data_IF_892843508083
#
_entry.id   IF_892843508083
#
_cell.length_a   1.000
_cell.length_b   1.000
_cell.length_c   1.000
_cell.angle_alpha   90.00
_cell.angle_beta   90.00
_cell.angle_gamma   90.00
#
_symmetry.space_group_name_H-M   'P 1'
#
loop_
_entity.id
_entity.type
_entity.pdbx_description
1 polymer ?
#
# COMPACT_ATOMS: atom_id res chain seq x y z
N UNK A 1 13.19 -13.46 3.67
CA UNK A 1 13.92 -12.30 5.18
C UNK A 1 14.53 -11.28 4.27
N UNK A 2 13.77 -10.23 4.62
CA UNK A 2 15.09 -9.02 4.76
C UNK A 2 16.29 -8.84 5.91
N UNK A 3 17.18 -9.46 5.46
CA UNK A 3 18.05 -8.98 7.01
C UNK A 3 17.80 -7.49 7.15
N UNK A 4 18.02 -7.58 8.86
CA UNK A 4 18.00 -6.75 9.58
C UNK A 4 16.62 -5.98 10.18
N UNK A 5 16.22 -6.84 11.20
CA UNK A 5 15.06 -6.55 11.79
C UNK A 5 15.98 -6.43 13.40
N UNK A 6 15.99 -5.38 14.13
CA UNK A 6 16.63 -5.09 15.32
C UNK A 6 15.91 -6.20 16.57
N UNK A 7 14.99 -6.60 16.29
CA UNK A 7 14.31 -7.31 17.20
C UNK A 7 13.72 -9.03 16.84
N UNK A 8 14.06 -10.21 17.28
CA UNK A 8 13.88 -11.34 16.91
C UNK A 8 14.86 -12.33 15.73
N UNK A 9 14.20 -13.28 15.67
CA UNK A 9 15.00 -14.77 14.49
C UNK A 9 15.02 -13.44 13.39
N UNK A 10 14.67 -12.82 13.26
CA UNK A 10 13.87 -12.73 11.59
C UNK A 10 13.40 -13.62 10.65
N UNK A 11 12.41 -14.37 11.51
CA UNK A 11 11.56 -15.33 11.22
C UNK A 11 9.90 -14.38 11.86
N UNK A 12 9.49 -14.02 10.96
CA UNK A 12 8.01 -13.07 11.85
C UNK A 12 6.82 -14.37 12.75
N UNK A 13 6.77 -15.28 11.65
CA UNK A 13 5.77 -16.03 12.25
C UNK A 13 6.29 -17.12 13.32
N UNK A 14 7.43 -17.91 13.07
CA UNK A 14 8.23 -18.48 14.44
C UNK A 14 8.19 -17.90 15.53
N UNK A 15 8.46 -16.17 15.56
CA UNK A 15 8.74 -15.42 16.54
C UNK A 15 7.74 -15.24 17.53
N UNK A 16 6.35 -15.00 16.35
CA UNK A 16 4.82 -14.78 17.37
C UNK A 16 4.42 -15.85 17.54
N UNK A 17 4.59 -17.26 16.99
CA UNK A 17 3.89 -18.68 17.37
C UNK A 17 4.53 -18.58 18.85
N UNK A 18 6.10 -18.60 18.81
CA UNK A 18 7.04 -19.20 20.24
C UNK A 18 6.28 -17.75 21.26
N UNK A 19 6.29 -16.77 21.42
CA UNK A 19 5.57 -15.72 21.68
C UNK A 19 4.21 -15.92 22.22
N UNK A 20 3.08 -16.59 21.33
CA UNK A 20 1.61 -16.63 22.26
C UNK A 20 2.03 -18.37 22.63
N UNK A 21 2.04 -19.17 22.39
CA UNK A 21 2.74 -20.56 23.10
C UNK A 21 3.16 -20.15 23.87
N UNK A 22 4.29 -19.45 24.62
CA UNK A 22 4.83 -19.33 25.79
C UNK A 22 3.89 -18.50 26.87
N UNK A 23 2.89 -18.44 26.21
CA UNK A 23 1.70 -18.06 27.33
C UNK A 23 0.82 -19.13 27.92
N UNK A 24 0.53 -18.82 28.59
CA UNK A 24 -0.79 -20.23 29.63
C UNK A 24 -2.38 -19.87 28.79
N UNK A 25 -2.98 -21.06 28.12
CA UNK A 25 -4.23 -21.26 27.73
C UNK A 25 -4.14 -20.00 26.61
N UNK A 26 -3.20 -19.90 26.02
CA UNK A 26 -3.41 -19.05 24.37
C UNK A 26 -3.76 -19.65 23.11
N UNK A 27 -4.35 -19.08 22.23
CA UNK A 27 -4.74 -19.52 20.82
C UNK A 27 -4.27 -18.61 20.00
N UNK A 28 -3.65 -19.03 19.11
CA UNK A 28 -3.88 -18.26 17.43
C UNK A 28 -4.99 -18.35 16.49
N UNK A 29 -5.40 -17.14 16.58
CA UNK A 29 -6.11 -17.24 14.81
C UNK A 29 -5.62 -16.33 13.86
N UNK A 30 -4.80 -16.70 12.63
CA UNK A 30 -4.05 -16.31 11.60
C UNK A 30 -5.60 -16.33 11.09
N UNK A 31 -6.07 -14.67 9.97
CA UNK A 31 -7.15 -14.87 9.03
C UNK A 31 -6.41 -13.63 7.97
N UNK A 32 -6.41 -14.51 7.01
CA UNK A 32 -6.09 -14.01 5.52
C UNK A 32 -6.78 -14.20 4.35
N UNK A 33 -6.23 -14.03 2.88
CA UNK A 33 -6.85 -13.98 1.70
C UNK A 33 -5.31 -14.76 0.49
N UNK A 34 -5.53 -16.36 0.30
CA UNK A 34 -4.86 -16.69 -0.55
C UNK A 34 -5.02 -16.49 -1.73
N UNK A 35 -6.04 -15.61 -2.56
CA UNK A 35 -5.96 -14.76 -3.09
C UNK A 35 -5.10 -13.30 -3.54
N UNK A 36 -4.31 -12.90 -2.35
CA UNK A 36 -3.63 -11.84 -2.20
C UNK A 36 -2.61 -12.10 -2.57
N UNK A 37 -1.66 -11.28 -2.52
CA UNK A 37 0.04 -11.37 -3.15
C UNK A 37 0.56 -11.81 -1.60
N UNK A 38 1.26 -12.69 -1.74
CA UNK A 38 1.86 -13.67 -0.83
C UNK A 38 2.85 -12.55 -0.34
N UNK A 39 3.76 -13.09 0.96
CA UNK A 39 5.09 -12.62 1.17
C UNK A 39 6.41 -12.64 0.18
N UNK A 40 6.97 -11.62 -0.17
CA UNK A 40 8.29 -11.67 -1.09
C UNK A 40 8.76 -12.55 -1.05
N UNK A 41 9.22 -13.60 -2.67
CA UNK A 41 9.94 -14.60 -2.80
C UNK A 41 9.31 -15.79 -2.10
N UNK A 42 7.49 -16.03 -1.87
CA UNK A 42 7.23 -17.05 -1.33
C UNK A 42 5.73 -17.34 -2.59
N UNK A 43 5.40 -18.57 -2.66
CA UNK A 43 4.66 -18.62 -3.63
C UNK A 43 3.08 -18.59 -3.00
N UNK A 44 2.94 -19.16 -1.72
CA UNK A 44 1.82 -18.86 -1.02
C UNK A 44 2.20 -18.16 0.64
N UNK A 45 1.58 -17.92 1.69
CA UNK A 45 1.82 -17.34 2.68
C UNK A 45 1.39 -18.24 3.53
N UNK A 46 2.84 -19.02 4.59
CA UNK A 46 3.08 -19.67 5.39
C UNK A 46 2.11 -19.61 6.34
N UNK A 47 1.76 -18.68 6.56
CA UNK A 47 0.92 -18.08 8.09
C UNK A 47 -0.92 -18.68 7.31
N UNK A 48 -0.75 -18.92 6.13
CA UNK A 48 -2.65 -19.52 5.79
C UNK A 48 -2.35 -20.98 5.47
N UNK A 49 -0.77 -21.76 5.41
CA UNK A 49 -0.73 -22.86 5.40
C UNK A 49 -0.80 -23.94 6.43
N UNK A 50 -2.02 -24.69 6.70
CA UNK A 50 -2.41 -26.08 7.60
C UNK A 50 -1.41 -26.37 8.11
N UNK A 51 -0.41 -26.91 7.25
CA UNK A 51 0.35 -28.42 6.72
C UNK A 51 1.45 -27.45 7.36
N UNK A 52 2.11 -26.36 6.81
CA UNK A 52 3.17 -25.74 7.78
C UNK A 52 2.77 -25.13 9.07
N UNK A 53 1.81 -25.03 9.49
CA UNK A 53 1.29 -24.33 10.92
C UNK A 53 1.27 -25.77 11.73
N UNK A 54 0.86 -26.69 11.02
CA UNK A 54 0.86 -28.22 12.01
C UNK A 54 2.12 -28.83 12.24
N UNK A 55 3.68 -28.20 11.58
CA UNK A 55 4.49 -28.48 11.47
C UNK A 55 5.25 -27.75 12.65
N UNK A 56 4.92 -27.00 13.46
CA UNK A 56 5.28 -26.41 14.66
C UNK A 56 4.38 -27.23 15.77
N UNK A 57 4.05 -28.65 15.67
CA UNK A 57 2.94 -29.20 16.56
C UNK A 57 1.88 -29.06 17.16
N UNK A 58 1.29 -28.32 16.10
CA UNK A 58 0.20 -27.63 16.54
C UNK A 58 -1.05 -28.42 16.38
N UNK A 59 -2.38 -28.20 16.80
CA UNK A 59 -3.46 -28.69 16.20
C UNK A 59 -4.03 -27.67 15.53
N UNK A 60 -4.35 -27.45 14.35
CA UNK A 60 -4.95 -26.45 13.25
C UNK A 60 -6.05 -26.75 13.11
N UNK A 61 -7.30 -25.80 13.11
CA UNK A 61 -8.70 -25.45 12.30
C UNK A 61 -8.42 -24.79 10.93
N UNK A 62 -8.74 -25.25 9.89
CA UNK A 62 -8.55 -24.44 8.57
C UNK A 62 -10.52 -24.06 8.59
N UNK A 63 -10.95 -22.86 8.02
CA UNK A 63 -12.13 -22.58 7.75
C UNK A 63 -11.65 -21.78 6.41
N UNK A 64 -13.08 -21.74 5.75
CA UNK A 64 -12.85 -21.30 4.12
C UNK A 64 -14.23 -20.81 4.23
N UNK A 65 -14.14 -19.02 4.08
CA UNK A 65 -15.21 -17.78 3.85
C UNK A 65 -15.18 -17.53 2.59
N UNK A 66 -16.36 -18.39 2.17
CA UNK A 66 -16.99 -17.94 0.69
C UNK A 66 -17.86 -17.18 0.38
N UNK A 67 -18.48 -16.89 1.22
CA UNK A 67 -19.43 -16.04 1.21
C UNK A 67 -19.02 -14.02 0.61
N UNK A 68 -19.82 -13.77 -0.43
CA UNK A 68 -19.18 -12.66 -0.76
C UNK A 68 -20.28 -11.31 -0.56
N UNK A 69 -20.16 -10.59 0.48
CA UNK A 69 -21.71 -9.44 1.26
C UNK A 69 -21.27 -8.43 0.62
N UNK A 70 -20.26 -7.89 -0.15
CA UNK A 70 -20.08 -6.61 -0.13
C UNK A 70 -20.42 -6.07 -1.91
N UNK A 71 -20.60 -6.38 -3.05
CA UNK A 71 -21.39 -6.35 -3.94
C UNK A 71 -22.05 -6.96 -4.63
N UNK A 72 -23.08 -5.95 -5.66
CA UNK A 72 -24.18 -6.51 -6.30
C UNK A 72 -23.31 -7.53 -7.71
N UNK A 73 -24.71 -8.48 -7.66
CA UNK A 73 -23.97 -9.50 -8.84
C UNK A 73 -24.34 -8.87 -10.26
N UNK A 74 -24.36 -7.08 -10.33
CA UNK A 74 -24.37 -6.34 -11.62
C UNK A 74 -23.25 -5.79 -11.47
N UNK A 75 -22.00 -6.11 -10.68
CA UNK A 75 -20.63 -5.39 -10.79
C UNK A 75 -19.80 -6.78 -11.32
N UNK A 76 -19.22 -5.71 -12.56
CA UNK A 76 -17.99 -6.35 -13.11
C UNK A 76 -16.68 -6.70 -12.49
N UNK A 77 -16.97 -5.54 -11.76
CA UNK A 77 -15.35 -5.77 -10.51
C UNK A 77 -15.46 -7.06 -9.97
N UNK A 78 -16.84 -7.53 -9.22
CA UNK A 78 -17.03 -8.18 -8.92
C UNK A 78 -16.79 -9.64 -9.41
N UNK A 79 -17.53 -9.52 -10.63
CA UNK A 79 -17.28 -11.09 -11.52
C UNK A 79 -15.76 -11.26 -11.99
N UNK A 80 -15.42 -9.89 -12.43
CA UNK A 80 -13.41 -10.62 -12.99
C UNK A 80 -13.05 -11.11 -11.97
N UNK A 81 -13.05 -10.07 -10.73
CA UNK A 81 -12.37 -10.60 -9.49
C UNK A 81 -12.66 -12.19 -9.32
N UNK A 82 -14.19 -12.78 -8.93
CA UNK A 82 -14.37 -13.90 -8.89
C UNK A 82 -13.55 -15.03 -9.89
N UNK A 83 -13.95 -14.56 -11.21
CA UNK A 83 -13.18 -15.07 -12.09
C UNK A 83 -11.83 -15.82 -11.88
N UNK A 84 -10.96 -14.81 -11.48
CA UNK A 84 -9.37 -14.92 -11.24
C UNK A 84 -8.95 -15.34 -9.99
N UNK A 85 -10.06 -15.27 -8.92
CA UNK A 85 -10.10 -16.13 -7.81
C UNK A 85 -10.02 -17.50 -7.96
N UNK A 86 -10.89 -17.75 -8.23
CA UNK A 86 -11.44 -18.94 -9.40
C UNK A 86 -10.29 -20.03 -9.60
N UNK A 87 -9.21 -18.83 -10.65
CA UNK A 87 -8.19 -19.55 -11.29
C UNK A 87 -7.15 -19.84 -10.30
N UNK A 88 -6.91 -19.11 -9.48
CA UNK A 88 -6.28 -19.15 -8.06
C UNK A 88 -6.09 -20.25 -7.72
N UNK A 89 -7.37 -20.31 -6.95
CA UNK A 89 -8.05 -21.76 -6.28
C UNK A 89 -7.89 -22.80 -6.72
N UNK A 90 -8.10 -22.62 -7.83
CA UNK A 90 -7.97 -24.36 -9.11
C UNK A 90 -6.64 -24.74 -9.46
N UNK A 91 -5.84 -23.58 -9.22
CA UNK A 91 -4.00 -23.86 -9.77
C UNK A 91 -4.49 -23.20 -11.28
N UNK A 92 -5.06 -23.00 -11.84
CA UNK A 92 -5.27 -23.12 -13.07
C UNK A 92 -4.31 -21.88 -14.17
N UNK A 93 -2.82 -22.34 -13.30
CA UNK A 93 -1.80 -21.37 -13.91
C UNK A 93 -1.39 -20.98 -15.15
N UNK A 94 -2.11 -22.31 -16.30
CA UNK A 94 -1.99 -22.24 -17.63
C UNK A 94 -2.52 -21.28 -18.37
N UNK A 95 -3.22 -20.53 -17.63
CA UNK A 95 -4.12 -19.73 -19.00
C UNK A 95 -4.09 -18.30 -18.32
N UNK A 96 -4.09 -17.19 -18.84
CA UNK A 96 -4.37 -15.65 -18.63
C UNK A 96 -5.64 -15.68 -18.23
N UNK A 97 -5.64 -14.77 -17.01
CA UNK A 97 -7.27 -14.05 -17.15
C UNK A 97 -7.95 -13.16 -18.22
N UNK A 98 -9.22 -14.18 -18.57
CA UNK A 98 -9.94 -13.14 -19.37
C UNK A 98 -10.89 -11.95 -18.69
N UNK A 99 -10.77 -10.35 -18.79
CA UNK A 99 -11.68 -9.70 -18.49
C UNK A 99 -12.36 -9.62 -19.19
N UNK A 100 -13.40 -9.30 -18.40
CA UNK A 100 -14.75 -9.04 -19.42
C UNK A 100 -15.32 -7.64 -19.07
N UNK A 101 -15.55 -6.65 -19.75
CA UNK A 101 -15.78 -5.10 -19.96
C UNK A 101 -17.42 -5.08 -20.10
N UNK A 102 -17.92 -6.14 -21.25
CA UNK A 102 -18.93 -5.60 -21.94
C UNK A 102 -20.07 -5.99 -20.73
N UNK A 103 -20.88 -5.03 -20.84
CA UNK A 103 -22.54 -5.41 -19.75
C UNK A 103 -22.15 -5.18 -18.25
N UNK A 104 -21.34 -4.32 -18.20
CA UNK A 104 -21.19 -3.98 -17.07
C UNK A 104 -21.01 -2.14 -16.83
N UNK A 105 -21.33 -1.56 -15.79
CA UNK A 105 -21.49 0.22 -15.83
C UNK A 105 -20.04 0.26 -14.90
N UNK A 106 -19.68 -0.67 -14.57
CA UNK A 106 -18.31 -0.31 -13.28
C UNK A 106 -17.37 -0.20 -13.83
N UNK A 107 -16.94 -0.98 -14.79
CA UNK A 107 -15.57 -1.47 -15.23
C UNK A 107 -15.65 -0.98 -17.29
N UNK A 108 -14.62 -0.57 -17.33
CA UNK A 108 -14.49 -0.24 -19.17
C UNK A 108 -12.80 -0.43 -19.60
N UNK A 109 -12.54 -0.70 -20.64
CA UNK A 109 -11.49 -0.40 -21.15
C UNK A 109 -11.10 1.13 -22.07
N UNK A 110 -10.26 1.83 -21.48
CA UNK A 110 -9.92 2.65 -21.69
C UNK A 110 -7.89 2.77 -22.77
N UNK A 111 -8.43 3.15 -24.07
CA UNK A 111 -7.52 2.93 -25.22
C UNK A 111 -6.49 3.48 -24.38
N UNK A 112 -5.30 3.22 -25.25
CA UNK A 112 -3.74 4.33 -24.37
C UNK A 112 -3.94 5.61 -25.14
N UNK A 113 -4.42 5.87 -25.88
CA UNK A 113 -4.53 7.45 -26.87
C UNK A 113 -5.88 8.17 -25.80
N UNK A 114 -6.50 7.59 -25.34
CA UNK A 114 -7.20 8.10 -24.17
C UNK A 114 -7.56 8.72 -22.84
N UNK A 115 -6.37 7.72 -22.54
CA UNK A 115 -5.51 7.90 -21.51
C UNK A 115 -5.59 8.64 -20.45
N UNK A 116 -4.75 10.05 -21.09
CA UNK A 116 -4.70 11.08 -20.35
C UNK A 116 -5.96 12.28 -20.12
N UNK A 117 -6.45 11.87 -21.46
CA UNK A 117 -8.18 12.47 -21.11
C UNK A 117 -9.12 11.96 -19.96
N UNK A 118 -8.89 10.40 -19.82
CA UNK A 118 -9.87 10.00 -19.08
C UNK A 118 -8.98 10.41 -17.63
N UNK A 119 -7.97 10.11 -17.20
CA UNK A 119 -7.26 10.61 -16.29
C UNK A 119 -7.72 12.02 -15.55
N UNK A 120 -7.37 12.98 -16.52
CA UNK A 120 -7.84 14.25 -16.11
C UNK A 120 -9.24 14.49 -15.86
N UNK A 121 -10.11 13.78 -16.52
CA UNK A 121 -11.42 13.88 -16.21
C UNK A 121 -12.00 13.02 -15.19
N UNK A 122 -11.13 11.79 -14.27
CA UNK A 122 -11.25 11.35 -13.50
C UNK A 122 -11.01 12.48 -12.02
N UNK A 123 -9.86 12.84 -12.19
CA UNK A 123 -9.38 13.83 -11.50
C UNK A 123 -10.16 14.92 -11.44
N UNK A 124 -11.25 15.73 -12.13
CA UNK A 124 -11.89 16.48 -12.46
C UNK A 124 -13.11 16.36 -11.47
N UNK A 125 -13.71 15.12 -12.02
CA UNK A 125 -15.18 14.58 -11.40
C UNK A 125 -15.13 14.35 -10.45
N UNK A 126 -13.92 13.18 -9.31
CA UNK A 126 -14.07 12.79 -8.28
C UNK A 126 -12.88 13.08 -7.72
N UNK A 127 -11.82 14.12 -8.09
CA UNK A 127 -10.81 14.04 -7.10
C UNK A 127 -9.42 13.17 -7.42
N UNK A 128 -8.11 13.66 -7.04
CA UNK A 128 -6.91 12.70 -7.31
C UNK A 128 -7.19 12.08 -6.05
N UNK A 129 -7.67 12.20 -5.00
CA UNK A 129 -7.65 11.31 -3.64
C UNK A 129 -8.61 10.38 -3.80
N UNK A 130 -9.58 10.24 -4.93
CA UNK A 130 -10.26 9.27 -5.26
C UNK A 130 -9.75 8.69 -6.17
N UNK A 131 -9.26 8.62 -6.80
CA UNK A 131 -8.33 8.10 -8.12
C UNK A 131 -6.82 7.78 -8.46
N UNK A 132 -6.72 6.69 -8.19
CA UNK A 132 -5.76 5.57 -8.25
C UNK A 132 -5.14 5.05 -9.72
N UNK A 133 -4.04 4.89 -10.06
CA UNK A 133 -3.33 4.43 -10.93
C UNK A 133 -2.37 3.12 -10.63
N UNK A 134 -3.44 1.95 -11.03
CA UNK A 134 -1.97 0.85 -10.29
C UNK A 134 -1.09 0.19 -11.43
N UNK A 135 -0.20 -0.16 -11.13
CA UNK A 135 1.37 -0.43 -11.74
C UNK A 135 1.54 -1.79 -11.89
N UNK A 136 1.64 -2.30 -12.46
CA UNK A 136 2.83 -3.86 -12.27
C UNK A 136 4.17 -3.57 -11.83
N UNK A 137 4.70 -2.73 -12.15
CA UNK A 137 6.30 -2.29 -11.09
C UNK A 137 6.55 -0.89 -10.78
N UNK A 138 7.05 -0.60 -10.02
CA UNK A 138 7.92 1.01 -9.70
C UNK A 138 8.28 1.74 -10.41
N UNK A 139 8.76 1.17 -11.45
CA UNK A 139 9.62 1.76 -12.59
C UNK A 139 8.33 2.06 -13.35
N UNK A 140 7.23 1.68 -13.79
CA UNK A 140 6.46 2.07 -14.42
C UNK A 140 5.31 2.94 -13.77
N UNK A 141 4.90 2.77 -12.31
CA UNK A 141 4.55 3.83 -11.63
C UNK A 141 4.92 5.17 -11.41
N UNK A 142 6.58 4.95 -12.09
CA UNK A 142 7.24 6.19 -11.59
C UNK A 142 6.93 7.03 -13.37
N UNK A 143 6.66 6.28 -14.51
CA UNK A 143 6.44 6.24 -15.67
C UNK A 143 5.69 7.40 -15.46
N UNK A 144 4.04 6.48 -15.00
CA UNK A 144 3.17 7.11 -15.16
C UNK A 144 3.24 8.37 -14.05
N UNK A 145 3.51 8.52 -13.01
CA UNK A 145 3.49 9.89 -12.17
C UNK A 145 4.34 10.80 -12.49
N UNK A 146 4.91 10.78 -13.35
CA UNK A 146 5.84 11.67 -14.44
C UNK A 146 4.98 12.03 -15.40
N UNK A 147 4.13 11.76 -16.17
CA UNK A 147 3.43 11.49 -17.41
C UNK A 147 2.24 12.53 -16.68
N UNK A 148 1.95 11.69 -15.61
CA UNK A 148 0.44 12.71 -14.96
C UNK A 148 1.04 13.87 -14.33
N UNK A 149 1.97 14.33 -14.37
CA UNK A 149 2.36 15.24 -13.82
C UNK A 149 2.49 16.85 -14.43
N UNK A 150 3.28 16.21 -15.90
CA UNK A 150 3.42 17.22 -16.81
C UNK A 150 2.01 17.06 -17.54
N UNK A 151 1.61 15.94 -17.85
CA UNK A 151 0.20 16.03 -19.15
C UNK A 151 -1.11 16.19 -18.41
N UNK A 152 -1.01 15.81 -17.33
CA UNK A 152 -2.41 15.65 -16.39
C UNK A 152 -2.26 17.34 -15.81
N UNK A 153 -1.44 17.13 -14.74
CA UNK A 153 -1.67 18.15 -13.83
C UNK A 153 -0.90 19.54 -14.36
N UNK A 154 -0.18 19.64 -15.17
CA UNK A 154 0.57 20.97 -15.89
C UNK A 154 1.95 20.74 -14.64
N UNK A 155 2.42 20.26 -13.77
CA UNK A 155 3.44 20.62 -13.09
C UNK A 155 4.83 20.58 -13.80
N UNK A 156 6.05 21.66 -13.49
CA UNK A 156 7.19 21.35 -14.07
C UNK A 156 7.93 21.16 -13.49
N UNK A 157 8.16 21.23 -11.99
CA UNK A 157 9.00 21.27 -10.67
C UNK A 157 8.62 19.77 -10.92
N UNK A 158 9.95 19.32 -10.03
CA UNK A 158 10.19 18.09 -9.57
C UNK A 158 9.31 17.99 -8.30
N UNK A 159 8.90 18.91 -7.38
CA UNK A 159 8.10 18.73 -6.22
C UNK A 159 7.61 20.20 -5.87
N UNK A 160 6.14 19.60 -6.12
CA UNK A 160 5.08 21.01 -5.38
C UNK A 160 4.40 20.94 -4.79
N UNK A 161 3.71 21.99 -4.11
CA UNK A 161 2.55 21.88 -3.14
C UNK A 161 0.69 21.25 -3.97
N UNK A 162 0.66 20.52 -3.22
CA UNK A 162 -0.39 19.51 -3.54
C UNK A 162 0.25 18.17 -4.19
N UNK A 163 0.88 18.08 -4.24
CA UNK A 163 1.95 16.74 -4.79
C UNK A 163 1.24 15.40 -3.42
N UNK A 164 0.68 14.55 -4.12
CA UNK A 164 0.51 13.26 -2.99
C UNK A 164 1.73 12.43 -2.93
N UNK A 165 2.53 12.34 -2.02
CA UNK A 165 3.70 11.28 -1.92
C UNK A 165 3.19 9.82 -0.78
N UNK A 166 3.80 8.84 -1.30
CA UNK A 166 3.15 7.62 -0.35
C UNK A 166 4.81 6.95 0.28
N UNK A 167 4.39 7.05 1.30
CA UNK A 167 5.40 6.05 2.08
C UNK A 167 5.68 4.98 1.92
N UNK A 168 6.95 4.69 1.47
CA UNK A 168 7.39 3.59 0.90
C UNK A 168 8.15 2.92 2.00
N UNK A 169 8.62 3.27 3.17
CA UNK A 169 9.24 2.64 4.78
C UNK A 169 8.60 3.14 6.09
N UNK A 170 8.54 2.52 7.34
CA UNK A 170 7.94 2.44 8.70
C UNK A 170 9.09 3.92 9.19
N UNK A 171 8.35 4.75 9.44
CA UNK A 171 9.51 6.07 9.95
C UNK A 171 9.21 6.12 11.65
N UNK A 172 9.98 6.14 12.11
CA UNK A 172 9.31 6.52 13.85
C UNK A 172 10.52 7.55 13.90
N UNK A 173 11.48 8.32 13.17
CA UNK A 173 12.23 9.38 13.59
C UNK A 173 11.39 10.88 13.80
N UNK A 174 10.79 10.90 12.86
CA UNK A 174 10.22 12.50 12.73
C UNK A 174 8.77 12.84 13.23
N UNK A 175 8.44 11.50 13.52
CA UNK A 175 7.09 11.46 15.04
C UNK A 175 7.64 11.59 16.59
N UNK A 176 9.11 11.30 16.54
CA UNK A 176 9.65 11.32 17.95
C UNK A 176 10.01 12.91 18.16
N UNK A 177 10.87 13.36 16.92
CA UNK A 177 11.18 14.89 16.54
C UNK A 177 9.58 16.10 16.77
N UNK A 178 8.76 15.64 16.47
CA UNK A 178 7.81 16.85 16.55
C UNK A 178 7.42 16.23 17.88
N UNK A 179 7.29 14.83 19.02
CA UNK A 179 6.83 14.72 20.00
C UNK A 179 7.48 15.83 21.14
N UNK A 180 8.53 15.56 20.74
CA UNK A 180 9.85 16.25 21.79
C UNK A 180 9.93 17.81 21.71
N UNK A 181 9.31 18.71 20.41
CA UNK A 181 9.08 19.88 20.21
C UNK A 181 7.33 20.37 20.64
N UNK A 182 7.05 19.80 20.69
CA UNK A 182 5.69 20.11 21.41
C UNK A 182 5.51 20.21 22.41
N UNK A 183 4.96 21.25 22.98
CA UNK A 183 5.18 21.10 24.92
C UNK A 183 3.39 20.79 25.12
N UNK A 184 2.36 20.57 24.37
CA UNK A 184 1.34 19.67 24.00
C UNK A 184 1.18 18.58 23.35
N UNK A 185 1.18 17.27 24.20
CA UNK A 185 0.45 15.92 23.55
C UNK A 185 -0.94 16.40 22.65
N UNK A 186 -0.25 16.58 21.42
CA UNK A 186 -1.31 16.34 20.22
C UNK A 186 -1.87 14.63 20.40
N UNK A 187 -2.93 14.61 20.89
CA UNK A 187 -3.39 13.25 20.79
C UNK A 187 -4.04 12.53 19.97
N UNK A 188 -3.96 13.20 18.80
CA UNK A 188 -4.05 12.44 17.13
C UNK A 188 -2.57 12.10 16.63
N UNK A 189 -1.36 12.58 17.07
CA UNK A 189 -0.13 12.08 16.61
C UNK A 189 -0.08 10.94 16.19
N UNK A 190 0.25 10.32 15.16
CA UNK A 190 1.08 8.51 15.14
C UNK A 190 2.01 8.26 15.86
N UNK A 191 2.01 7.05 16.12
CA UNK A 191 3.02 6.55 16.71
C UNK A 191 4.24 6.50 15.95
N UNK A 192 3.86 6.32 14.55
CA UNK A 192 4.76 6.42 13.71
C UNK A 192 4.53 6.61 12.01
N UNK A 193 5.02 7.14 11.62
CA UNK A 193 4.69 7.06 9.79
C UNK A 193 4.34 5.45 9.21
N UNK A 194 3.86 4.77 8.63
CA UNK A 194 3.62 3.65 8.32
C UNK A 194 3.95 3.24 6.68
N UNK A 195 4.56 2.48 6.36
CA UNK A 195 4.39 1.83 4.89
C UNK A 195 2.97 1.96 4.39
N UNK A 196 2.99 2.56 2.98
CA UNK A 196 1.57 2.51 2.33
C UNK A 196 0.61 4.25 2.52
N UNK A 197 1.07 4.98 4.11
CA UNK A 197 0.90 6.25 4.21
C UNK A 197 0.80 7.01 3.03
N UNK A 198 0.10 7.89 3.18
CA UNK A 198 -0.50 8.72 2.07
C UNK A 198 -0.43 10.27 2.66
N UNK A 199 0.73 11.39 1.72
CA UNK A 199 0.71 12.74 2.42
C UNK A 199 0.63 13.51 1.19
N UNK A 200 -0.11 14.65 1.60
CA UNK A 200 0.30 15.80 1.01
C UNK A 200 1.63 17.06 1.35
N UNK A 201 1.91 16.83 0.19
CA UNK A 201 2.68 18.31 0.39
C UNK A 201 2.20 19.73 0.58
N UNK A 202 2.12 20.47 1.58
CA UNK A 202 1.41 21.45 1.98
C UNK A 202 2.29 22.47 1.37
N UNK A 203 4.17 22.43 1.33
CA UNK A 203 4.62 23.62 1.44
C UNK A 203 6.18 23.09 0.83
N UNK A 204 7.02 23.45 -0.02
CA UNK A 204 8.44 23.16 -0.16
C UNK A 204 9.13 24.55 0.27
N UNK A 205 10.41 24.43 0.49
CA UNK A 205 11.45 24.97 0.73
C UNK A 205 12.88 24.65 1.09
N UNK A 206 13.61 25.61 1.27
CA UNK A 206 15.13 25.40 1.53
C UNK A 206 15.39 23.94 0.65
N UNK A 207 15.39 24.01 -0.49
CA UNK A 207 16.15 23.64 -1.23
C UNK A 207 17.51 24.16 -1.90
N UNK A 208 18.80 22.74 -1.35
CA UNK A 208 19.56 22.69 -1.15
C UNK A 208 20.89 21.93 -1.29
N UNK A 209 21.88 21.99 -1.76
CA UNK A 209 22.95 20.96 -2.14
C UNK A 209 23.81 20.74 -1.58
N UNK A 210 24.09 19.61 -0.68
CA UNK A 210 25.18 18.98 0.38
C UNK A 210 25.99 18.20 0.25
N UNK A 211 26.87 17.85 0.22
CA UNK A 211 27.90 16.60 -0.67
C UNK A 211 27.55 15.98 -1.65
N UNK A 212 27.06 16.50 -2.74
CA UNK A 212 26.27 16.18 -3.89
C UNK A 212 24.96 15.21 -4.11
N UNK A 213 24.26 15.58 -2.94
CA UNK A 213 22.63 15.42 -2.83
C UNK A 213 22.12 16.60 -2.80
N UNK A 214 21.11 16.28 -2.87
CA UNK A 214 19.52 17.23 -3.18
C UNK A 214 18.44 17.45 -2.24
N UNK A 215 18.96 18.32 -1.23
CA UNK A 215 17.72 18.02 0.16
C UNK A 215 17.06 19.54 0.28
N UNK A 216 15.78 19.18 0.38
CA UNK A 216 14.60 19.85 0.63
C UNK A 216 13.70 19.85 2.28
N UNK A 217 13.04 20.73 2.58
CA UNK A 217 12.12 20.84 3.38
C UNK A 217 10.69 20.60 3.16
N UNK A 218 10.00 19.34 3.42
CA UNK A 218 8.69 19.59 3.33
C UNK A 218 7.63 19.33 4.77
N UNK A 219 6.55 20.36 4.26
CA UNK A 219 5.42 20.29 5.38
C UNK A 219 4.62 19.48 4.87
N UNK A 220 4.59 18.35 5.58
CA UNK A 220 3.32 17.04 5.06
C UNK A 220 2.46 17.05 6.01
N UNK A 221 0.82 16.59 5.41
CA UNK A 221 -0.08 16.81 5.74
C UNK A 221 -0.82 14.97 5.05
N UNK A 222 -1.23 14.55 6.65
CA UNK A 222 -1.39 13.28 6.46
C UNK A 222 -3.16 12.85 6.82
N UNK A 223 -3.76 13.01 5.22
CA UNK A 223 -5.67 12.81 5.74
C UNK A 223 -5.74 12.05 6.72
N UNK A 224 -5.32 10.61 6.37
CA UNK A 224 -5.82 9.87 6.90
C UNK A 224 -5.68 9.56 8.84
N UNK A 225 -5.01 10.86 9.20
CA UNK A 225 -4.32 10.90 10.32
C UNK A 225 -4.99 12.57 10.94
N UNK A 226 -6.52 12.82 10.71
CA UNK A 226 -7.03 13.70 11.00
C UNK A 226 -6.22 14.91 10.90
N UNK A 227 -5.77 14.93 9.86
CA UNK A 227 -4.55 15.87 9.23
C UNK A 227 -3.85 16.61 9.67
N UNK A 228 -3.29 15.49 10.70
CA UNK A 228 -1.33 15.84 11.06
C UNK A 228 -0.72 16.28 10.23
N UNK A 229 0.05 17.33 10.92
CA UNK A 229 0.90 18.11 9.95
C UNK A 229 2.59 17.92 10.32
N UNK A 230 3.51 17.41 9.60
CA UNK A 230 4.43 17.54 10.42
C UNK A 230 5.77 17.58 8.92
N UNK A 231 6.64 18.69 9.36
CA UNK A 231 7.92 19.07 8.57
C UNK A 231 8.95 17.84 8.44
N UNK A 232 9.78 17.69 7.48
CA UNK A 232 10.79 16.77 7.43
C UNK A 232 11.45 17.14 6.47
N UNK A 233 13.18 16.85 6.51
CA UNK A 233 14.12 17.09 5.29
C UNK A 233 13.88 15.64 4.71
N UNK A 234 13.48 15.96 3.25
CA UNK A 234 13.60 14.99 2.40
C UNK A 234 14.75 14.98 1.60
N UNK A 235 15.58 14.02 0.95
CA UNK A 235 16.64 13.75 -0.28
C UNK A 235 15.48 13.72 -1.46
N UNK A 236 15.74 14.54 -2.14
CA UNK A 236 15.29 14.64 -3.76
C UNK A 236 15.50 13.77 -4.41
N UNK A 237 16.51 12.85 -4.47
CA UNK A 237 17.49 11.93 -5.13
C UNK A 237 16.55 10.62 -5.20
N UNK A 238 15.92 10.39 -4.09
CA UNK A 238 15.49 9.13 -3.49
C UNK A 238 13.54 9.38 -3.35
N UNK A 239 13.22 9.88 -4.25
CA UNK A 239 11.51 10.44 -4.23
C UNK A 239 11.21 9.99 -5.14
#
# INVERSE_FOLDING_TARGET
GLPGGVFGTGRLLDDLIQFVYSGRNCRLMLIGDKAQLPPVGEEESPALCSDFIAGYGLTVYETDLREVLRQSEQSGILYNATVIRQMITHDEVTQLPKIRFRGFADIICVPGDELIETLATSYSEVGMDETMVVARSNKRANIYNQGIRNQVLWREEELTSGDWLMVVRNNYYWTEQDKASADQKDSHAPSFIANGDRAVIQRVRNRRDLYGFHFVDLWLQFPDYDNYEIQVTALTDSL
#
